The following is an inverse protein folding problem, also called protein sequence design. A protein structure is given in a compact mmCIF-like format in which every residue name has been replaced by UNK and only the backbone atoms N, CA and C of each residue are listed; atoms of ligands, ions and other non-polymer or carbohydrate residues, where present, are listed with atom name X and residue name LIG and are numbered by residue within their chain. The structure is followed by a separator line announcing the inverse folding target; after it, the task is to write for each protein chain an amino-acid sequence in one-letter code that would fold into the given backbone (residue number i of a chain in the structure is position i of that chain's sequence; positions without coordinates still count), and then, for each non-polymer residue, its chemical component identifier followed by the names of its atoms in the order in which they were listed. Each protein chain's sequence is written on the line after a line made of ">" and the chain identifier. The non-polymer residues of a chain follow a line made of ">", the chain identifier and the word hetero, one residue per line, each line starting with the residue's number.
data_IF_568972425474
#
_entry.id   IF_568972425474
#
_cell.length_a   1.000
_cell.length_b   1.000
_cell.length_c   1.000
_cell.angle_alpha   90.00
_cell.angle_beta   90.00
_cell.angle_gamma   90.00
#
_symmetry.space_group_name_H-M   'P 1'
#
loop_
_entity.id
_entity.type
_entity.pdbx_description
1 polymer ?
#
# COMPACT_ATOMS: atom_id res chain seq x y z
N UNK A 1 -11.00 10.37 2.51
CA UNK A 1 -10.98 9.12 3.18
C UNK A 1 -11.60 9.27 4.11
N UNK A 2 -12.85 8.20 4.65
CA UNK A 2 -13.86 8.07 5.67
C UNK A 2 -13.34 8.09 6.69
N UNK A 3 -11.98 7.14 7.47
CA UNK A 3 -11.23 7.38 7.86
C UNK A 3 -10.53 8.45 8.37
N UNK A 4 -9.96 9.53 7.77
CA UNK A 4 -9.42 10.89 8.27
C UNK A 4 -10.51 11.74 8.70
N UNK A 5 -11.70 11.75 7.67
CA UNK A 5 -13.10 12.55 8.11
C UNK A 5 -13.80 11.78 9.37
N UNK A 6 -13.46 10.71 9.68
CA UNK A 6 -14.13 10.87 11.30
C UNK A 6 -12.96 10.71 12.25
N UNK A 7 -11.73 10.89 11.89
CA UNK A 7 -10.30 10.44 13.11
C UNK A 7 -10.28 9.00 13.69
N UNK A 8 -10.71 7.97 12.79
CA UNK A 8 -10.41 6.37 13.07
C UNK A 8 -11.46 5.83 13.89
N UNK A 9 -12.87 6.58 14.06
CA UNK A 9 -14.06 6.06 14.31
C UNK A 9 -14.70 5.82 12.88
N UNK A 10 -14.60 4.65 12.81
CA UNK A 10 -15.52 4.33 11.50
C UNK A 10 -15.15 2.17 11.76
N UNK A 11 -16.51 1.66 11.20
CA UNK A 11 -15.94 0.24 11.02
C UNK A 11 -15.88 0.13 9.93
N UNK A 12 -14.77 -0.74 9.55
CA UNK A 12 -14.26 -1.54 8.34
C UNK A 12 -14.19 -3.37 8.83
N UNK A 13 -15.13 -3.84 7.53
CA UNK A 13 -15.44 -4.97 8.10
C UNK A 13 -16.27 -5.38 9.13
N UNK A 14 -17.40 -4.93 9.84
CA UNK A 14 -17.81 -4.81 10.76
C UNK A 14 -16.92 -5.41 12.06
N UNK A 15 -15.21 -4.93 11.76
CA UNK A 15 -14.61 -4.52 13.54
C UNK A 15 -14.34 -2.93 13.48
N UNK A 16 -13.86 -2.34 14.30
CA UNK A 16 -12.88 -1.22 14.76
C UNK A 16 -12.34 -0.86 14.22
N UNK A 17 -12.05 0.36 13.22
CA UNK A 17 -10.92 0.29 12.67
C UNK A 17 -9.58 1.16 13.65
N UNK A 18 -8.75 0.21 13.45
CA UNK A 18 -7.48 0.27 13.90
C UNK A 18 -6.47 1.29 13.16
N UNK A 19 -6.40 2.65 13.76
CA UNK A 19 -5.46 3.52 13.43
C UNK A 19 -4.68 4.41 14.11
N UNK A 20 -3.58 4.19 13.00
CA UNK A 20 -2.19 4.87 14.00
C UNK A 20 -2.52 6.53 13.70
N UNK A 21 -2.06 7.12 14.64
CA UNK A 21 -2.05 8.70 14.09
C UNK A 21 -0.60 9.14 14.41
N UNK A 22 -0.48 9.43 13.34
CA UNK A 22 0.88 10.02 12.82
C UNK A 22 1.19 11.82 12.47
N UNK A 23 2.21 12.21 13.14
CA UNK A 23 2.02 13.49 12.82
C UNK A 23 3.90 13.44 12.24
N UNK A 24 3.69 14.47 11.05
CA UNK A 24 4.93 15.14 10.26
C UNK A 24 4.78 16.68 10.19
N UNK A 25 5.75 16.80 9.95
CA UNK A 25 6.29 18.64 9.67
C UNK A 25 6.70 18.21 8.32
N UNK A 26 5.90 19.32 7.20
CA UNK A 26 5.91 19.62 6.37
C UNK A 26 7.66 20.29 5.76
N UNK A 27 7.58 20.28 4.81
CA UNK A 27 8.81 21.26 4.33
C UNK A 27 8.60 22.58 4.42
N UNK A 28 7.60 23.37 4.92
CA UNK A 28 6.79 24.77 5.16
C UNK A 28 7.43 24.72 6.89
N UNK A 29 7.38 23.53 7.67
CA UNK A 29 7.72 24.02 9.25
C UNK A 29 6.03 23.64 9.54
N UNK A 30 5.46 23.15 9.28
CA UNK A 30 3.98 23.02 9.55
C UNK A 30 3.31 21.61 10.07
N UNK A 31 3.13 21.60 10.99
CA UNK A 31 2.92 20.35 11.89
C UNK A 31 1.54 19.80 11.61
N UNK A 32 1.46 18.88 10.68
CA UNK A 32 0.59 18.27 10.10
C UNK A 32 0.02 16.79 10.86
N UNK A 33 -1.33 16.74 11.28
CA UNK A 33 -1.65 15.49 11.85
C UNK A 33 -2.34 14.58 10.47
N UNK A 34 -1.97 13.28 11.05
CA UNK A 34 -2.45 12.38 9.56
C UNK A 34 -3.11 11.06 10.23
N UNK A 35 -3.57 10.39 9.90
CA UNK A 35 -3.82 8.85 10.25
C UNK A 35 -3.78 7.83 9.30
N UNK A 36 -2.91 6.63 9.58
CA UNK A 36 -2.47 5.72 9.21
C UNK A 36 -3.55 4.79 9.40
N UNK A 37 -3.76 4.11 8.13
CA UNK A 37 -4.87 3.09 8.56
C UNK A 37 -4.77 1.31 8.64
N UNK A 38 -4.42 0.74 9.47
CA UNK A 38 -4.09 -0.58 10.03
C UNK A 38 -5.37 -1.61 9.91
N UNK A 39 -6.46 -1.52 9.49
CA UNK A 39 -7.53 -1.75 9.14
C UNK A 39 -8.04 -2.29 7.86
N UNK A 40 -8.35 -3.68 7.34
CA UNK A 40 -9.74 -3.98 6.48
C UNK A 40 -7.96 -4.29 5.71
N UNK A 41 -7.95 -3.60 4.18
CA UNK A 41 -7.16 -4.21 2.94
C UNK A 41 -5.65 -3.34 3.35
N UNK A 42 -5.42 -2.17 4.57
CA UNK A 42 -4.54 -1.88 5.02
C UNK A 42 -3.90 -2.96 5.73
N UNK A 43 -4.41 -3.68 6.47
CA UNK A 43 -4.29 -4.46 7.05
C UNK A 43 -3.39 -5.88 6.68
N UNK A 44 -3.66 -6.04 5.49
CA UNK A 44 -2.98 -7.15 4.89
C UNK A 44 -2.07 -6.65 3.86
N UNK A 45 -1.45 -5.82 3.80
CA UNK A 45 0.12 -5.59 3.04
C UNK A 45 -0.09 -4.02 3.04
N UNK A 46 0.88 -3.37 2.73
CA UNK A 46 1.05 -1.73 3.09
C UNK A 46 0.65 -1.38 1.49
N UNK A 47 1.04 -1.97 0.05
CA UNK A 47 0.39 -1.37 -0.62
C UNK A 47 -0.98 -2.37 -1.77
N UNK A 48 -1.90 -2.87 -0.81
CA UNK A 48 -2.50 -4.13 -1.96
C UNK A 48 -3.27 -3.37 -3.18
N UNK A 49 -3.16 -2.38 -2.77
CA UNK A 49 -3.77 -1.65 -4.37
C UNK A 49 -2.85 -1.95 -5.90
N UNK A 50 -1.61 -2.09 -5.53
CA UNK A 50 -0.16 -2.97 -6.42
C UNK A 50 -0.42 -4.50 -6.48
N UNK A 51 -1.02 -4.97 -5.54
CA UNK A 51 -1.50 -6.70 -5.86
C UNK A 51 -2.79 -6.32 -6.81
N UNK A 52 -3.38 -5.92 -6.47
CA UNK A 52 -4.61 -5.50 -7.72
C UNK A 52 -4.39 -5.19 -8.99
N UNK A 53 -3.20 -4.30 -9.25
CA UNK A 53 -2.95 -3.69 -10.61
C UNK A 53 -2.27 -4.81 -11.48
N UNK A 54 -1.53 -5.83 -10.25
CA UNK A 54 -0.56 -7.06 -11.09
C UNK A 54 -1.89 -8.10 -11.10
N UNK A 55 -2.60 -8.55 -10.54
CA UNK A 55 -3.90 -9.15 -10.96
C UNK A 55 -4.50 -8.62 -12.22
N UNK A 56 -5.20 -7.21 -12.27
CA UNK A 56 -5.88 -6.74 -13.20
C UNK A 56 -4.70 -6.91 -14.72
N UNK A 57 -3.20 -6.53 -14.74
CA UNK A 57 -2.50 -7.11 -15.38
C UNK A 57 -2.26 -8.80 -15.88
N UNK A 58 -2.63 -9.14 -15.33
CA UNK A 58 -2.71 -10.77 -15.37
C UNK A 58 -3.98 -11.36 -16.26
N UNK A 59 -5.03 -10.75 -15.75
CA UNK A 59 -6.74 -10.95 -15.89
C UNK A 59 -6.66 -10.33 -17.68
N UNK A 60 -6.30 -9.66 -17.94
CA UNK A 60 -5.87 -9.16 -19.54
C UNK A 60 -5.31 -9.45 -20.07
N UNK A 61 -3.74 -10.30 -19.86
CA UNK A 61 -3.19 -10.78 -20.49
C UNK A 61 -2.96 -12.46 -20.74
N UNK A 62 -4.39 -12.87 -19.81
CA UNK A 62 -4.71 -14.05 -19.53
C UNK A 62 -5.19 -15.11 -21.01
N UNK A 63 -6.08 -13.99 -21.71
CA UNK A 63 -6.70 -14.44 -22.95
C UNK A 63 -5.47 -14.48 -24.45
N UNK A 64 -4.84 -13.34 -24.09
CA UNK A 64 -3.95 -13.36 -25.12
C UNK A 64 -2.30 -14.08 -24.85
N UNK A 65 -2.31 -14.50 -24.13
CA UNK A 65 -1.30 -15.14 -23.59
C UNK A 65 -0.57 -16.36 -24.47
N UNK A 66 -1.86 -17.41 -24.64
CA UNK A 66 -1.98 -18.59 -26.01
C UNK A 66 -1.31 -17.83 -27.33
N UNK A 67 -2.10 -16.85 -28.00
CA UNK A 67 -1.66 -16.19 -29.30
C UNK A 67 -0.58 -15.47 -29.80
N UNK A 68 0.02 -14.74 -28.71
CA UNK A 68 1.25 -13.94 -28.73
C UNK A 68 2.35 -13.68 -27.45
N UNK A 69 3.66 -13.51 -27.63
CA UNK A 69 4.43 -13.60 -26.51
C UNK A 69 4.51 -12.01 -25.85
N UNK A 70 3.96 -11.25 -26.70
CA UNK A 70 4.03 -9.89 -25.99
C UNK A 70 3.52 -9.27 -24.55
N UNK A 71 2.24 -10.01 -24.38
CA UNK A 71 1.52 -9.72 -23.35
C UNK A 71 2.56 -10.43 -21.96
N UNK A 72 3.09 -11.41 -21.99
CA UNK A 72 4.64 -11.48 -21.41
C UNK A 72 5.33 -10.61 -20.69
N UNK A 73 5.80 -9.45 -21.99
CA UNK A 73 6.93 -8.37 -21.53
C UNK A 73 6.30 -7.11 -20.92
N UNK A 74 5.04 -7.42 -20.94
CA UNK A 74 3.75 -6.20 -20.53
C UNK A 74 3.97 -6.89 -18.73
N UNK A 75 3.78 -7.47 -18.29
CA UNK A 75 3.64 -8.76 -17.41
C UNK A 75 5.01 -8.27 -16.29
N UNK A 76 6.02 -9.01 -17.00
CA UNK A 76 7.77 -8.72 -16.65
C UNK A 76 7.56 -6.74 -16.13
N UNK A 77 7.18 -5.98 -16.97
CA UNK A 77 7.83 -4.85 -16.92
C UNK A 77 6.63 -3.76 -15.60
N UNK A 78 5.34 -4.58 -15.50
CA UNK A 78 4.85 -3.78 -14.63
C UNK A 78 5.35 -4.25 -13.60
N UNK A 79 5.46 -5.51 -12.91
CA UNK A 79 5.80 -5.79 -12.08
C UNK A 79 7.20 -5.80 -11.19
N UNK A 80 8.21 -5.36 -12.37
CA UNK A 80 9.45 -4.73 -12.25
C UNK A 80 9.09 -3.30 -11.60
N UNK A 81 8.38 -2.80 -12.43
CA UNK A 81 7.94 -1.05 -12.07
C UNK A 81 7.28 -0.77 -10.25
N UNK A 82 6.57 -1.91 -10.35
CA UNK A 82 5.46 -1.93 -8.89
C UNK A 82 6.66 -2.14 -7.64
N UNK A 83 7.26 -2.63 -8.10
CA UNK A 83 8.75 -3.42 -7.06
C UNK A 83 9.54 -2.17 -6.63
N UNK A 84 9.66 -1.63 -7.65
CA UNK A 84 10.64 -0.11 -7.67
C UNK A 84 10.05 1.16 -7.01
N UNK A 85 8.45 0.81 -7.40
CA UNK A 85 7.58 1.82 -6.97
C UNK A 85 7.23 1.39 -5.69
N UNK A 86 7.46 0.62 -4.89
CA UNK A 86 7.36 0.26 -3.62
C UNK A 86 8.66 0.37 -2.64
N UNK A 87 9.39 0.32 -3.12
CA UNK A 87 10.72 1.03 -2.01
C UNK A 87 10.77 2.34 -2.35
N UNK A 88 10.80 3.04 -2.95
CA UNK A 88 10.59 4.20 -3.53
C UNK A 88 9.55 4.88 -2.18
N UNK A 89 8.52 4.18 -2.31
CA UNK A 89 7.00 5.12 -1.62
C UNK A 89 7.12 4.48 0.30
N UNK A 90 7.90 3.31 0.29
CA UNK A 90 8.97 2.73 1.90
C UNK A 90 9.46 3.51 2.42
N UNK A 91 10.72 4.22 1.15
CA UNK A 91 11.50 4.97 1.94
C UNK A 91 10.95 6.47 2.10
N UNK A 92 10.51 7.29 1.12
CA UNK A 92 9.34 8.43 1.48
C UNK A 92 9.01 8.21 2.49
N UNK A 93 7.87 7.29 2.64
CA UNK A 93 7.07 7.26 4.48
C UNK A 93 7.69 7.06 5.18
N UNK A 94 8.84 6.09 5.61
CA UNK A 94 10.08 6.13 6.50
C UNK A 94 10.53 7.07 6.87
N UNK A 95 11.06 8.62 6.03
CA UNK A 95 11.56 9.31 6.01
C UNK A 95 10.39 10.50 6.75
N UNK A 96 9.71 10.52 6.06
CA UNK A 96 8.40 11.35 6.51
C UNK A 96 8.01 10.93 7.64
N UNK A 97 7.34 9.76 8.47
CA UNK A 97 6.76 9.27 9.35
C UNK A 97 8.07 8.72 11.08
N UNK A 98 8.93 8.39 10.24
CA UNK A 98 9.78 7.91 11.49
C UNK A 98 9.28 6.72 12.39
N UNK A 99 9.58 6.50 13.08
CA UNK A 99 9.70 6.08 14.44
C UNK A 99 7.91 5.45 14.30
N UNK A 100 6.54 6.48 13.53
CA UNK A 100 5.49 5.68 13.65
C UNK A 100 5.14 4.82 12.15
N UNK A 101 6.14 5.37 11.53
CA UNK A 101 5.68 3.94 10.37
C UNK A 101 6.85 2.58 10.26
N UNK A 102 7.98 2.52 12.05
CA UNK A 102 8.32 1.78 12.24
C UNK A 102 7.07 0.58 12.88
N UNK A 103 6.07 1.17 13.82
CA UNK A 103 5.41 0.78 14.72
C UNK A 103 4.28 0.33 13.34
N UNK A 104 4.23 0.72 12.73
CA UNK A 104 2.80 0.53 11.17
C UNK A 104 3.83 -1.02 10.38
N UNK A 105 5.15 -0.59 10.23
CA UNK A 105 5.66 -1.92 9.83
C UNK A 105 5.73 -3.18 10.50
N UNK A 106 5.28 -2.89 11.64
CA UNK A 106 5.08 -4.29 12.66
C UNK A 106 4.00 -4.65 12.81
N UNK A 107 2.84 -3.64 12.51
CA UNK A 107 1.82 -4.20 12.53
C UNK A 107 1.40 -4.72 10.98
N UNK A 108 1.84 -4.47 9.85
CA UNK A 108 2.02 -4.64 8.59
C UNK A 108 3.27 -5.39 7.95
N UNK A 109 3.93 -6.63 8.21
CA UNK A 109 4.75 -6.85 7.80
C UNK A 109 5.20 -6.47 6.21
N UNK A 110 3.99 -7.70 5.54
CA UNK A 110 3.68 -7.54 4.02
C UNK A 110 3.68 -6.03 2.96
N UNK A 111 4.51 -6.00 2.33
CA UNK A 111 5.08 -4.83 1.68
C UNK A 111 3.61 -4.94 0.75
N UNK A 112 3.19 -6.11 -0.19
CA UNK A 112 2.47 -6.26 -1.06
C UNK A 112 1.60 -7.66 -1.61
N UNK A 113 2.36 -8.87 -0.95
CA UNK A 113 2.04 -9.67 -1.07
C UNK A 113 2.07 -11.11 0.23
N UNK A 114 1.36 -11.14 0.51
CA UNK A 114 1.16 -11.73 2.30
C UNK A 114 2.29 -13.53 1.73
N UNK A 115 3.02 -13.38 2.22
CA UNK A 115 3.74 -14.78 1.80
C UNK A 115 5.17 -15.01 0.40
N UNK A 116 5.30 -13.92 0.09
CA UNK A 116 6.19 -13.32 -0.90
C UNK A 116 7.41 -12.20 -0.65
N UNK A 117 6.30 -11.61 0.01
CA UNK A 117 6.89 -10.07 0.57
C UNK A 117 6.07 -9.08 0.96
#
# INVERSE_FOLDING_TARGET
>A
MLARQTNGKCNIWGKPATVIRATYTDNYGIQKRTVLLVSGFWSVGRHMNYTFELLFAVVLCLPSLVYSPIPYLRLIFVSILLIHRTYRDDEKCSQKYGTQWDEYCKLVPYKMIPGLF
#
